data_IF_854376925007
#
_entry.id   IF_854376925007
#
_cell.length_a   1.000
_cell.length_b   1.000
_cell.length_c   1.000
_cell.angle_alpha   90.00
_cell.angle_beta   90.00
_cell.angle_gamma   90.00
#
_symmetry.space_group_name_H-M   'P 1'
#
loop_
_entity.id
_entity.type
_entity.pdbx_description
1 polymer ?
#
# COMPACT_ATOMS: atom_id res chain seq x y z
N UNK A 1 31.66 18.06 15.48
CA UNK A 1 31.08 18.88 14.21
C UNK A 1 31.07 18.17 13.21
N UNK A 2 30.20 18.97 12.79
CA UNK A 2 29.10 18.21 11.81
C UNK A 2 29.54 18.11 9.91
N UNK A 3 29.25 17.27 9.52
CA UNK A 3 29.52 16.99 7.95
C UNK A 3 28.87 16.94 7.38
N UNK A 4 27.56 17.26 6.77
CA UNK A 4 26.03 16.76 6.08
C UNK A 4 26.81 15.82 4.45
N UNK A 5 26.33 14.82 4.78
CA UNK A 5 26.08 14.29 3.11
C UNK A 5 24.81 15.01 2.76
N UNK A 6 24.84 15.41 1.69
CA UNK A 6 24.47 16.22 1.29
C UNK A 6 23.80 15.28 -0.30
N UNK A 7 22.49 14.80 -0.31
CA UNK A 7 22.12 14.29 -1.38
C UNK A 7 22.38 14.58 -3.22
N UNK A 8 23.09 13.48 -3.92
CA UNK A 8 23.00 13.97 -4.98
C UNK A 8 21.98 13.50 -6.02
N UNK A 9 21.33 14.80 -6.59
CA UNK A 9 20.07 14.36 -7.65
C UNK A 9 20.24 13.18 -8.91
N UNK A 10 18.68 12.74 -9.04
CA UNK A 10 18.37 11.80 -9.98
C UNK A 10 19.51 12.32 -11.22
N UNK A 11 19.98 11.04 -11.59
CA UNK A 11 20.28 10.88 -12.96
C UNK A 11 19.54 9.98 -14.09
N UNK A 12 18.59 10.82 -15.01
CA UNK A 12 18.21 9.97 -15.84
C UNK A 12 18.83 9.30 -17.02
N UNK A 13 19.23 8.22 -16.81
CA UNK A 13 19.58 7.09 -17.77
C UNK A 13 18.82 6.11 -18.01
N UNK A 14 18.17 6.46 -19.44
CA UNK A 14 17.53 4.92 -19.93
C UNK A 14 18.31 4.16 -20.53
N UNK A 15 18.42 3.08 -20.07
CA UNK A 15 18.99 2.02 -20.68
C UNK A 15 18.55 0.66 -20.45
N UNK A 16 17.16 0.16 -21.52
CA UNK A 16 16.31 -0.90 -21.44
C UNK A 16 17.81 -2.32 -21.29
N UNK A 17 17.78 -2.81 -20.31
CA UNK A 17 18.42 -4.09 -20.12
C UNK A 17 18.30 -4.96 -18.93
N UNK A 18 17.14 -6.53 -18.86
CA UNK A 18 16.91 -7.06 -18.37
C UNK A 18 17.43 -8.32 -18.25
N UNK A 19 19.08 -8.07 -17.70
CA UNK A 19 20.40 -8.66 -17.83
C UNK A 19 21.20 -8.33 -16.43
N UNK A 20 20.58 -7.85 -15.40
CA UNK A 20 21.73 -7.75 -14.13
C UNK A 20 21.46 -8.60 -13.52
N UNK A 21 22.80 -9.19 -12.31
CA UNK A 21 22.65 -9.90 -11.93
C UNK A 21 23.57 -9.69 -10.80
N UNK A 22 23.10 -9.79 -9.40
CA UNK A 22 24.15 -9.76 -7.95
C UNK A 22 24.31 -11.11 -7.61
N UNK A 23 25.29 -10.91 -6.52
CA UNK A 23 25.81 -11.86 -5.56
C UNK A 23 24.58 -12.39 -4.85
N UNK A 24 24.32 -13.07 -4.35
CA UNK A 24 23.27 -13.83 -3.10
C UNK A 24 23.88 -13.48 -2.05
N UNK A 25 22.56 -12.37 -1.14
CA UNK A 25 22.77 -12.54 0.45
C UNK A 25 21.94 -12.89 1.20
N UNK A 26 22.26 -13.93 2.22
CA UNK A 26 21.39 -14.20 3.19
C UNK A 26 20.20 -13.47 3.27
N UNK A 27 18.69 -13.77 2.92
CA UNK A 27 17.88 -13.04 2.75
C UNK A 27 16.46 -12.83 1.18
N UNK A 28 17.79 -13.40 0.46
CA UNK A 28 17.27 -13.43 -0.91
C UNK A 28 16.30 -14.57 -1.58
N UNK A 29 15.69 -14.57 -2.03
CA UNK A 29 14.63 -15.61 -2.28
C UNK A 29 15.67 -16.80 -3.43
N UNK A 30 15.85 -17.96 -3.07
CA UNK A 30 16.14 -19.56 -3.61
C UNK A 30 15.67 -19.14 -5.08
N UNK A 31 14.40 -19.27 -5.13
CA UNK A 31 13.23 -19.35 -6.94
C UNK A 31 14.47 -18.20 -7.86
N UNK A 32 14.85 -16.93 -7.23
CA UNK A 32 15.53 -16.00 -8.53
C UNK A 32 16.84 -16.33 -8.12
N UNK A 33 17.87 -17.50 -8.07
CA UNK A 33 18.85 -18.09 -8.27
C UNK A 33 19.31 -18.06 -10.02
N UNK A 34 19.89 -17.14 -10.21
CA UNK A 34 20.14 -17.22 -12.10
C UNK A 34 21.47 -18.42 -12.12
N UNK A 35 20.76 -19.53 -11.78
CA UNK A 35 22.03 -20.93 -12.48
C UNK A 35 22.95 -20.89 -13.37
N UNK A 36 22.37 -20.24 -14.25
CA UNK A 36 23.42 -20.04 -15.51
C UNK A 36 24.68 -19.35 -14.94
N UNK A 37 24.56 -18.02 -14.37
CA UNK A 37 25.89 -17.61 -13.81
C UNK A 37 26.54 -18.32 -12.46
N UNK A 38 25.59 -18.99 -12.06
CA UNK A 38 25.68 -19.55 -10.03
C UNK A 38 26.95 -20.94 -10.89
N UNK A 39 26.37 -21.60 -11.87
CA UNK A 39 27.59 -22.37 -12.44
C UNK A 39 28.78 -21.94 -12.89
N UNK A 40 28.84 -20.81 -13.45
CA UNK A 40 29.95 -20.34 -14.50
C UNK A 40 30.89 -19.41 -13.38
N UNK A 41 30.44 -19.24 -12.18
CA UNK A 41 31.20 -17.87 -11.33
C UNK A 41 31.18 -19.24 -9.55
N UNK A 42 30.87 -20.03 -9.62
CA UNK A 42 31.11 -20.48 -8.40
C UNK A 42 30.08 -20.09 -7.01
N UNK A 43 29.51 -19.50 -7.32
CA UNK A 43 28.89 -18.62 -5.82
C UNK A 43 27.40 -18.63 -6.67
N UNK A 44 26.46 -18.53 -5.52
CA UNK A 44 24.71 -17.76 -5.95
C UNK A 44 24.58 -16.53 -6.06
N UNK A 45 23.93 -16.63 -7.04
CA UNK A 45 23.61 -15.11 -8.06
C UNK A 45 22.44 -14.59 -8.18
N UNK A 46 21.80 -14.08 -7.80
CA UNK A 46 20.17 -13.63 -7.96
C UNK A 46 20.09 -12.58 -8.94
N UNK A 47 18.74 -13.27 -9.58
CA UNK A 47 18.48 -12.02 -11.10
C UNK A 47 18.09 -10.89 -10.01
N UNK A 48 18.87 -9.96 -10.45
CA UNK A 48 18.18 -8.34 -10.19
C UNK A 48 17.06 -7.86 -10.69
N UNK A 49 15.94 -8.20 -10.68
CA UNK A 49 14.88 -7.73 -11.46
C UNK A 49 14.72 -6.03 -11.51
N UNK A 50 14.95 -5.64 -12.53
CA UNK A 50 14.31 -3.75 -12.45
C UNK A 50 12.94 -3.94 -12.25
N UNK A 51 12.93 -3.67 -10.82
CA UNK A 51 11.20 -3.21 -9.94
C UNK A 51 10.48 -2.40 -10.84
N UNK A 52 10.79 -2.16 -11.74
CA UNK A 52 9.56 -1.52 -12.37
C UNK A 52 8.79 -2.17 -13.13
N UNK A 53 7.89 -2.61 -12.73
CA UNK A 53 6.78 -4.01 -13.61
C UNK A 53 6.41 -2.51 -14.49
N UNK A 54 6.49 -2.76 -15.42
CA UNK A 54 6.33 -2.01 -16.92
C UNK A 54 4.33 -1.48 -16.75
N UNK A 55 3.82 -2.40 -16.53
CA UNK A 55 2.27 -3.07 -15.91
C UNK A 55 1.24 -2.21 -15.21
N UNK A 56 0.67 -1.28 -15.35
CA UNK A 56 -0.27 -0.76 -14.73
C UNK A 56 -0.58 -1.48 -13.26
N UNK A 57 -0.80 -0.29 -12.10
CA UNK A 57 -0.83 -0.54 -10.70
C UNK A 57 -2.16 -0.48 -10.53
N UNK A 58 -2.62 -1.56 -9.43
CA UNK A 58 -4.01 -1.61 -9.35
C UNK A 58 -3.95 -1.93 -7.99
N UNK A 59 -4.65 -0.59 -7.44
CA UNK A 59 -4.72 -0.77 -5.89
C UNK A 59 -5.81 -1.53 -5.61
N UNK A 60 -6.36 -2.38 -4.96
CA UNK A 60 -7.19 -3.25 -3.80
C UNK A 60 -7.81 -2.79 -2.30
N UNK A 61 -8.76 -1.75 -2.43
CA UNK A 61 -8.71 -1.20 -0.93
C UNK A 61 -9.73 -2.36 -0.52
N UNK A 62 -9.82 -3.16 0.02
CA UNK A 62 -10.78 -3.66 1.15
C UNK A 62 -11.52 -2.96 1.88
N UNK A 63 -13.14 -3.23 1.63
CA UNK A 63 -13.85 -2.17 2.80
C UNK A 63 -14.64 -2.64 3.62
N UNK A 64 -14.29 -4.48 3.30
CA UNK A 64 -15.48 -5.05 4.02
C UNK A 64 -15.62 -5.14 5.67
N UNK A 65 -16.69 -4.60 5.98
CA UNK A 65 -17.19 -4.00 7.16
C UNK A 65 -16.64 -5.08 8.88
N UNK A 66 -16.96 -6.27 8.24
CA UNK A 66 -16.08 -6.91 9.56
C UNK A 66 -14.63 -7.57 9.46
N UNK A 67 -13.91 -6.87 8.94
CA UNK A 67 -12.54 -6.88 9.21
C UNK A 67 -12.30 -6.02 9.59
N UNK A 68 -12.82 -4.62 9.32
CA UNK A 68 -12.40 -3.40 9.46
C UNK A 68 -12.23 -3.53 11.53
N UNK A 69 -10.95 -2.51 11.88
CA UNK A 69 -11.23 -2.39 13.31
C UNK A 69 -10.96 -1.06 13.44
N UNK A 70 -11.41 -0.36 15.07
CA UNK A 70 -11.16 1.02 15.68
C UNK A 70 -12.13 1.72 14.84
N UNK A 71 -12.38 3.17 15.47
CA UNK A 71 -13.23 3.78 15.32
C UNK A 71 -12.70 5.07 14.75
N UNK A 72 -13.19 6.18 14.08
CA UNK A 72 -13.44 7.50 13.71
C UNK A 72 -11.24 7.26 12.66
N UNK A 73 -10.98 8.46 12.76
CA UNK A 73 -9.52 8.49 12.02
C UNK A 73 -8.83 7.84 12.04
N UNK A 74 -8.68 6.36 13.70
CA UNK A 74 -7.78 5.36 14.22
C UNK A 74 -8.26 4.27 13.35
N UNK A 75 -9.02 4.35 12.96
CA UNK A 75 -9.69 2.98 12.05
C UNK A 75 -9.14 2.47 10.40
N UNK A 76 -9.11 0.91 10.76
CA UNK A 76 -7.97 0.65 9.67
C UNK A 76 -8.42 0.92 8.37
N UNK A 77 -9.90 1.16 7.85
CA UNK A 77 -10.16 1.44 6.57
C UNK A 77 -9.83 2.83 5.99
N UNK A 78 -9.98 4.09 7.27
CA UNK A 78 -9.13 5.35 7.06
C UNK A 78 -7.74 5.41 6.99
N UNK A 79 -6.89 4.41 7.34
CA UNK A 79 -5.93 3.86 7.18
C UNK A 79 -5.22 3.63 5.67
N UNK A 80 -5.82 2.54 5.40
CA UNK A 80 -6.39 2.09 4.42
C UNK A 80 -6.56 3.11 3.12
N UNK A 81 -7.60 4.15 3.59
CA UNK A 81 -7.57 5.01 2.30
C UNK A 81 -6.44 6.17 2.45
N UNK A 82 -5.48 6.40 3.33
CA UNK A 82 -4.73 7.24 3.43
C UNK A 82 -3.56 6.36 2.31
N UNK A 83 -3.35 4.91 2.79
CA UNK A 83 -2.68 4.95 1.93
C UNK A 83 -3.02 4.24 0.36
N UNK A 84 -3.98 3.88 0.20
CA UNK A 84 -4.46 4.10 -0.85
C UNK A 84 -4.08 5.33 -1.77
N UNK A 85 -4.57 6.64 -1.70
CA UNK A 85 -4.31 7.63 -1.95
C UNK A 85 -2.63 7.94 -2.34
N UNK A 86 -2.17 7.60 -1.24
CA UNK A 86 -0.69 8.23 -1.27
C UNK A 86 0.17 7.19 -2.40
N UNK A 87 -0.34 5.95 -2.78
CA UNK A 87 0.31 5.24 -3.45
C UNK A 87 -0.61 5.90 -4.84
N UNK A 88 -1.52 5.60 -5.13
CA UNK A 88 -1.87 6.37 -6.53
C UNK A 88 -1.53 7.59 -6.76
N UNK A 89 -1.18 8.33 -5.64
CA UNK A 89 -0.72 9.85 -5.91
C UNK A 89 0.71 9.69 -6.22
N UNK A 90 1.76 8.83 -5.61
CA UNK A 90 2.85 8.56 -5.82
C UNK A 90 2.87 7.82 -7.29
N UNK A 91 2.33 6.84 -8.20
CA UNK A 91 2.28 5.73 -8.87
C UNK A 91 2.17 6.82 -9.90
N UNK A 92 0.87 7.79 -10.03
CA UNK A 92 0.24 8.73 -11.25
C UNK A 92 1.34 9.79 -10.96
N UNK A 93 2.35 10.55 -10.12
CA UNK A 93 3.11 11.14 -10.40
C UNK A 93 4.40 10.96 -11.36
N UNK A 94 4.51 9.18 -10.93
CA UNK A 94 5.72 8.09 -11.80
C UNK A 94 4.90 8.59 -13.12
N UNK A 95 4.03 8.66 -13.71
CA UNK A 95 3.60 8.66 -14.79
C UNK A 95 3.18 7.16 -14.72
N UNK A 96 3.06 6.58 -13.94
CA UNK A 96 2.30 4.93 -14.09
C UNK A 96 0.58 5.24 -14.44
N UNK A 97 -0.01 3.82 -15.41
CA UNK A 97 -1.45 3.95 -15.03
C UNK A 97 -1.57 3.52 -13.57
N UNK A 98 -2.54 3.78 -13.45
CA UNK A 98 -3.16 3.96 -11.67
C UNK A 98 -4.62 3.56 -11.51
N UNK A 99 -4.80 1.90 -11.43
CA UNK A 99 -6.44 1.73 -11.29
C UNK A 99 -7.02 1.67 -9.92
N UNK A 100 -8.21 2.08 -9.23
CA UNK A 100 -8.99 1.67 -8.20
C UNK A 100 -10.06 0.32 -8.02
N UNK A 101 -9.94 0.03 -7.21
CA UNK A 101 -10.74 -1.30 -7.05
C UNK A 101 -11.32 -1.58 -5.35
N UNK A 102 -12.46 -1.47 -5.17
CA UNK A 102 -13.34 -1.38 -3.47
C UNK A 102 -14.45 -1.62 -3.67
N UNK A 103 -14.82 -2.29 -2.87
CA UNK A 103 -16.45 -2.85 -2.39
C UNK A 103 -17.12 -2.02 -1.27
N UNK A 104 -16.81 -0.81 -1.06
CA UNK A 104 -17.73 -0.19 0.31
C UNK A 104 -19.18 -0.63 0.12
N UNK A 105 -20.08 0.56 0.39
CA UNK A 105 -21.52 0.93 0.09
C UNK A 105 -21.54 0.53 -1.51
N UNK A 106 -20.94 1.81 -2.12
CA UNK A 106 -20.69 0.99 -3.60
C UNK A 106 -19.64 0.03 -4.22
N UNK A 107 -19.67 -0.16 -5.28
CA UNK A 107 -18.40 -0.77 -5.85
C UNK A 107 -18.00 0.67 -6.84
N UNK A 108 -16.02 1.04 -6.47
CA UNK A 108 -15.62 1.69 -7.00
C UNK A 108 -14.61 0.71 -8.02
N UNK A 109 -14.67 1.05 -9.43
CA UNK A 109 -13.98 0.85 -10.68
C UNK A 109 -13.45 1.29 -11.31
N UNK A 110 -12.42 2.15 -10.99
CA UNK A 110 -11.89 2.38 -12.07
C UNK A 110 -10.60 2.01 -12.50
N UNK A 111 -10.35 1.31 -13.93
CA UNK A 111 -9.16 1.05 -14.86
C UNK A 111 -8.13 1.58 -14.90
N UNK A 112 -6.83 1.26 -14.71
CA UNK A 112 -5.61 2.17 -15.01
C UNK A 112 -5.77 3.00 -15.77
N UNK A 113 -5.39 4.15 -15.57
CA UNK A 113 -4.90 5.48 -16.60
C UNK A 113 -3.72 6.53 -16.29
N UNK A 114 -3.47 6.82 -17.11
CA UNK A 114 -2.17 7.79 -16.13
C UNK A 114 -3.00 9.30 -16.25
N UNK A 115 -2.17 10.64 -15.75
CA UNK A 115 -2.54 11.65 -15.49
C UNK A 115 -3.47 12.44 -14.58
N UNK A 116 -3.36 13.85 -14.64
CA UNK A 116 -4.60 14.33 -13.79
C UNK A 116 -5.55 14.29 -13.50
N UNK A 117 -6.62 13.97 -14.81
CA UNK A 117 -7.83 13.37 -15.05
C UNK A 117 -7.94 12.39 -13.63
N UNK A 118 -7.25 11.21 -13.65
CA UNK A 118 -6.87 10.15 -13.19
C UNK A 118 -7.00 9.99 -11.64
N UNK A 119 -6.06 11.06 -11.43
CA UNK A 119 -5.05 11.27 -10.11
C UNK A 119 -6.70 12.09 -9.01
N UNK A 120 -7.52 12.75 -10.00
CA UNK A 120 -8.55 13.45 -9.21
C UNK A 120 -10.07 12.57 -9.10
N UNK A 121 -9.97 11.56 -10.11
CA UNK A 121 -11.01 10.50 -9.73
C UNK A 121 -10.77 9.58 -8.71
N UNK A 122 -9.51 9.03 -8.64
CA UNK A 122 -9.02 7.96 -7.36
C UNK A 122 -9.11 8.72 -6.44
N UNK A 123 -8.71 9.84 -6.09
CA UNK A 123 -9.41 10.77 -5.03
C UNK A 123 -10.25 10.99 -4.10
N UNK A 124 -11.46 11.37 -5.19
CA UNK A 124 -12.49 11.94 -5.39
C UNK A 124 -13.21 10.51 -4.70
N UNK A 125 -12.99 9.02 -5.45
CA UNK A 125 -13.89 7.99 -5.10
C UNK A 125 -13.54 7.30 -3.74
N UNK A 126 -11.81 7.58 -3.39
CA UNK A 126 -11.77 7.50 -2.02
C UNK A 126 -12.41 8.23 -0.89
N UNK A 127 -12.33 9.77 -1.20
CA UNK A 127 -12.73 10.76 -0.27
C UNK A 127 -14.25 9.91 -0.01
N UNK A 128 -14.94 9.23 -0.77
CA UNK A 128 -16.24 9.03 -1.07
C UNK A 128 -16.92 7.56 -0.32
N UNK A 129 -15.37 6.71 -0.30
CA UNK A 129 -16.10 5.27 0.15
C UNK A 129 -15.96 5.34 1.12
N UNK A 130 -17.07 3.85 1.63
CA UNK A 130 -17.28 3.70 3.35
C UNK A 130 -17.56 2.24 3.35
N UNK A 131 -17.31 1.50 4.67
CA UNK A 131 -17.58 0.00 4.49
C UNK A 131 -18.77 -0.26 3.80
N UNK A 132 -18.45 -2.02 3.32
CA UNK A 132 -19.34 -2.35 2.51
C UNK A 132 -19.59 -3.68 2.90
N UNK A 133 -20.14 -4.71 2.58
CA UNK A 133 -21.00 -5.57 3.39
C UNK A 133 -20.31 -6.93 2.40
N UNK A 134 -19.64 -6.88 0.99
CA UNK A 134 -18.93 -7.70 0.67
C UNK A 134 -17.45 -8.10 0.77
N UNK A 135 -17.00 -9.30 0.96
CA UNK A 135 -15.84 -9.81 1.27
C UNK A 135 -14.62 -9.23 0.11
N UNK A 136 -13.74 -9.21 0.42
CA UNK A 136 -12.50 -9.03 -0.85
C UNK A 136 -12.15 -10.17 -1.38
N UNK A 137 -12.84 -11.27 -0.81
CA UNK A 137 -12.63 -12.84 -2.22
C UNK A 137 -13.71 -12.23 -3.74
N UNK A 138 -14.92 -11.41 -3.31
CA UNK A 138 -15.96 -11.44 -4.16
C UNK A 138 -15.21 -10.65 -5.29
N UNK A 139 -14.62 -9.33 -4.94
CA UNK A 139 -13.74 -8.40 -5.78
C UNK A 139 -12.87 -8.94 -6.82
N UNK A 140 -11.94 -9.89 -5.77
CA UNK A 140 -10.48 -10.68 -6.49
C UNK A 140 -11.26 -11.41 -7.78
N UNK A 141 -12.24 -12.18 -7.38
CA UNK A 141 -12.82 -13.07 -8.14
C UNK A 141 -13.48 -12.08 -9.50
N UNK A 142 -13.97 -10.56 -9.45
CA UNK A 142 -14.74 -10.02 -10.75
C UNK A 142 -13.35 -9.56 -11.24
N UNK A 143 -11.94 -9.25 -10.54
CA UNK A 143 -10.85 -9.06 -11.52
C UNK A 143 -10.26 -10.16 -12.58
N UNK A 144 -10.25 -11.30 -11.99
CA UNK A 144 -9.74 -12.01 -12.98
C UNK A 144 -9.81 -12.03 -14.69
N UNK A 145 -10.99 -10.92 -14.99
CA UNK A 145 -11.02 -10.63 -16.36
C UNK A 145 -10.32 -9.22 -16.45
N UNK A 146 -9.88 -8.82 -15.88
CA UNK A 146 -9.05 -7.02 -16.14
C UNK A 146 -8.32 -6.62 -16.26
N UNK A 147 -7.19 -7.74 -16.32
CA UNK A 147 -5.46 -7.36 -16.74
C UNK A 147 -4.98 -7.87 -17.31
N UNK A 148 -4.03 -6.49 -18.19
CA UNK A 148 -3.05 -7.08 -18.89
C UNK A 148 -2.27 -7.74 -18.29
N UNK A 149 -1.34 -8.43 -19.00
CA UNK A 149 -0.42 -9.36 -18.48
C UNK A 149 0.89 -8.53 -18.24
N UNK A 150 1.13 -9.03 -16.58
CA UNK A 150 1.61 -8.21 -15.61
C UNK A 150 1.60 -7.29 -14.84
N UNK A 151 0.04 -7.36 -14.38
CA UNK A 151 -0.26 -6.45 -13.88
C UNK A 151 -0.17 -6.11 -12.15
N UNK A 152 0.70 -4.88 -11.65
CA UNK A 152 0.79 -4.82 -10.35
C UNK A 152 0.15 -4.67 -9.83
N UNK A 153 -0.18 -5.45 -8.49
CA UNK A 153 -1.58 -5.84 -7.81
C UNK A 153 -1.32 -5.60 -6.34
N UNK A 154 -1.80 -4.26 -5.99
CA UNK A 154 -1.52 -3.63 -4.43
C UNK A 154 -2.66 -4.20 -3.59
N UNK A 155 -2.53 -4.63 -2.92
CA UNK A 155 -4.07 -5.39 -1.78
C UNK A 155 -3.19 -4.33 -0.30
N UNK A 156 -4.49 -3.39 -0.22
CA UNK A 156 -5.17 -3.12 1.11
C UNK A 156 -5.70 -3.63 2.14
N UNK A 157 -5.71 -4.56 2.96
CA UNK A 157 -6.82 -5.64 3.92
C UNK A 157 -6.12 -5.31 5.41
N UNK A 158 -7.25 -5.72 5.75
CA UNK A 158 -7.11 -6.36 7.57
C UNK A 158 -7.85 -7.69 7.43
N UNK A 159 -7.94 -8.50 6.52
CA UNK A 159 -8.33 -9.35 6.41
C UNK A 159 -7.00 -10.57 6.64
N UNK A 160 -7.22 -10.99 8.02
CA UNK A 160 -6.57 -12.03 8.38
C UNK A 160 -7.34 -13.25 8.26
N UNK A 161 -8.04 -13.73 7.51
CA UNK A 161 -8.71 -14.89 7.24
C UNK A 161 -8.27 -15.51 5.95
N UNK A 162 -8.13 -16.73 5.79
CA UNK A 162 -7.31 -17.37 4.35
C UNK A 162 -8.22 -17.25 3.07
N UNK A 163 -9.82 -16.97 3.21
CA UNK A 163 -10.60 -17.26 2.61
C UNK A 163 -10.06 -16.30 1.03
N UNK A 164 -9.82 -15.40 1.01
CA UNK A 164 -9.68 -13.81 -0.15
C UNK A 164 -8.35 -15.05 -0.87
N UNK A 165 -7.64 -15.57 -0.45
CA UNK A 165 -6.38 -16.43 -0.59
C UNK A 165 -6.47 -17.09 -2.15
N UNK A 166 -8.13 -17.71 -2.20
CA UNK A 166 -8.15 -18.70 -3.32
C UNK A 166 -8.32 -17.56 -4.87
N UNK A 167 -9.16 -16.41 -4.56
CA UNK A 167 -9.24 -15.22 -5.48
C UNK A 167 -7.41 -15.18 -5.44
N UNK A 168 -6.52 -14.78 -4.75
CA UNK A 168 -5.24 -13.91 -5.34
C UNK A 168 -4.61 -15.35 -6.02
N UNK A 169 -4.97 -16.54 -5.58
CA UNK A 169 -4.27 -17.54 -6.60
C UNK A 169 -4.51 -17.57 -7.92
N UNK A 170 -5.86 -17.11 -8.02
CA UNK A 170 -6.47 -17.56 -9.40
C UNK A 170 -5.69 -16.65 -10.04
N UNK A 171 -5.64 -14.93 -9.54
CA UNK A 171 -5.02 -13.67 -10.44
C UNK A 171 -3.02 -14.38 -10.09
N UNK A 172 -2.77 -14.88 -9.50
CA UNK A 172 -1.24 -15.03 -9.31
C UNK A 172 -0.97 -16.27 -10.72
N UNK A 173 -2.16 -16.98 -11.18
CA UNK A 173 -1.61 -18.40 -12.15
C UNK A 173 -2.41 -17.43 -13.74
N UNK A 174 -2.56 -16.06 -13.74
CA UNK A 174 -2.73 -15.71 -14.66
C UNK A 174 -1.81 -14.35 -15.15
N UNK A 175 -0.73 -14.26 -14.15
CA UNK A 175 0.77 -13.71 -13.72
C UNK A 175 0.76 -12.19 -13.31
N UNK A 176 -0.46 -11.84 -12.68
CA UNK A 176 -0.60 -10.75 -11.41
C UNK A 176 0.81 -11.09 -10.84
N UNK A 177 1.17 -9.88 -10.54
CA UNK A 177 2.24 -9.72 -9.46
C UNK A 177 1.63 -8.74 -8.52
N UNK A 178 1.42 -9.30 -7.11
CA UNK A 178 0.80 -8.94 -6.19
C UNK A 178 1.29 -8.39 -5.09
N UNK A 179 1.10 -7.78 -4.56
CA UNK A 179 1.66 -6.89 -3.11
C UNK A 179 0.73 -6.58 -2.13
N UNK A 180 0.77 -7.50 -0.73
CA UNK A 180 0.14 -7.31 0.21
C UNK A 180 0.34 -6.28 1.37
N UNK A 181 -0.81 -5.15 1.71
CA UNK A 181 -0.11 -4.46 2.45
C UNK A 181 -1.26 -4.91 3.57
N UNK A 182 -0.82 -5.71 4.81
CA UNK A 182 -1.80 -6.15 5.59
C UNK A 182 -1.76 -5.23 7.07
N UNK A 183 -2.61 -4.40 7.41
CA UNK A 183 -3.37 -3.70 8.34
C UNK A 183 -3.13 -4.64 9.35
N UNK A 184 -2.15 -4.52 10.19
CA UNK A 184 -2.55 -5.60 11.24
C UNK A 184 -3.56 -5.63 12.38
N UNK A 185 -4.90 -6.44 12.25
CA UNK A 185 -5.86 -6.22 12.99
C UNK A 185 -5.87 -6.12 14.91
N UNK A 186 -4.79 -6.70 14.86
CA UNK A 186 -4.31 -6.72 16.63
C UNK A 186 -3.82 -5.94 17.04
N UNK A 187 -2.61 -4.65 16.08
CA UNK A 187 -1.93 -3.92 16.83
C UNK A 187 -3.36 -2.59 16.48
N UNK A 188 -4.36 -2.88 15.77
CA UNK A 188 -5.78 -1.86 15.95
C UNK A 188 -6.44 -2.12 16.64
N UNK A 189 -6.06 -2.45 17.67
CA UNK A 189 -6.94 -3.05 18.91
C UNK A 189 -8.02 -4.66 18.85
N UNK A 190 -7.96 -5.27 17.95
CA UNK A 190 -8.95 -6.85 18.04
C UNK A 190 -7.90 -7.87 18.15
N UNK A 191 -7.13 -7.88 19.58
CA UNK A 191 -6.45 -8.31 20.27
C UNK A 191 -6.76 -10.09 19.83
N UNK A 192 -7.48 -10.54 19.34
CA UNK A 192 -7.89 -11.94 19.13
C UNK A 192 -7.91 -12.72 17.48
N UNK A 193 -6.98 -11.04 17.10
CA UNK A 193 -7.05 -11.30 15.48
C UNK A 193 -5.79 -11.66 15.17
N UNK A 194 -5.18 -12.92 14.70
CA UNK A 194 -3.79 -13.27 14.75
C UNK A 194 -3.86 -13.18 13.42
N UNK A 195 -2.64 -12.25 12.74
CA UNK A 195 -1.78 -12.66 11.51
C UNK A 195 -1.17 -13.61 11.07
N UNK A 196 -0.60 -14.45 12.01
CA UNK A 196 0.56 -15.38 11.76
C UNK A 196 -0.11 -16.22 10.70
N UNK A 197 -1.03 -17.30 10.58
CA UNK A 197 -1.52 -18.16 9.81
C UNK A 197 -1.56 -17.45 8.38
N UNK A 198 -1.92 -16.09 8.48
CA UNK A 198 -1.89 -15.53 7.11
C UNK A 198 -1.01 -14.87 6.41
N UNK A 199 0.25 -14.78 7.23
CA UNK A 199 1.56 -14.20 6.71
C UNK A 199 2.53 -15.20 6.30
N UNK A 200 1.99 -16.32 6.84
CA UNK A 200 2.82 -17.88 6.50
C UNK A 200 2.47 -18.48 5.25
N UNK A 201 0.89 -18.42 4.95
CA UNK A 201 0.44 -18.56 4.06
C UNK A 201 0.63 -17.68 2.69
N UNK A 202 1.03 -16.24 2.75
CA UNK A 202 1.89 -15.71 1.93
C UNK A 202 2.94 -15.62 1.54
N UNK A 203 4.09 -16.42 2.25
CA UNK A 203 5.33 -16.78 2.04
C UNK A 203 5.16 -17.90 1.64
N UNK A 204 4.45 -18.74 1.73
CA UNK A 204 4.14 -20.17 1.24
C UNK A 204 4.01 -19.80 -0.28
N UNK A 205 3.46 -18.80 -0.64
CA UNK A 205 3.05 -18.55 -1.92
C UNK A 205 3.99 -17.59 -2.79
N UNK A 206 4.70 -17.30 -1.93
CA UNK A 206 6.14 -16.41 -2.77
C UNK A 206 5.36 -14.76 -3.30
N UNK A 207 4.36 -14.84 -2.07
CA UNK A 207 3.92 -12.75 -2.62
C UNK A 207 4.24 -11.84 -1.13
N UNK A 208 4.63 -10.98 -2.03
CA UNK A 208 5.78 -10.13 -1.14
C UNK A 208 4.39 -9.39 -0.08
N UNK A 209 4.91 -8.87 0.92
CA UNK A 209 3.96 -8.50 1.91
C UNK A 209 4.59 -7.77 3.20
N UNK A 210 3.51 -6.67 3.16
CA UNK A 210 3.58 -5.98 4.24
C UNK A 210 2.82 -5.46 6.07
N UNK A 211 3.65 -6.06 6.89
CA UNK A 211 2.72 -5.53 7.81
C UNK A 211 2.81 -3.92 8.36
N UNK A 212 1.64 -3.22 8.05
CA UNK A 212 1.35 -2.47 8.82
C UNK A 212 0.69 -2.08 9.79
N UNK A 213 1.44 -1.51 10.98
CA UNK A 213 0.44 -0.88 12.42
C UNK A 213 0.50 0.54 12.31
N UNK A 214 -0.15 0.62 13.43
CA UNK A 214 -0.20 2.36 13.31
C UNK A 214 0.66 3.00 13.48
N UNK A 215 1.51 3.01 14.35
CA UNK A 215 2.89 3.75 14.55
C UNK A 215 3.77 3.67 13.65
N UNK A 216 3.30 2.93 12.50
CA UNK A 216 4.35 2.97 10.59
C UNK A 216 3.50 4.44 10.18
N UNK A 217 2.32 4.24 10.42
CA UNK A 217 1.30 5.37 10.00
C UNK A 217 1.41 6.62 10.37
N UNK A 218 1.27 6.94 11.41
CA UNK A 218 1.38 7.86 12.36
C UNK A 218 3.06 9.12 12.45
N UNK A 219 3.57 8.90 11.77
CA UNK A 219 4.95 9.17 11.63
C UNK A 219 4.32 10.93 11.29
N UNK A 220 4.52 11.90 11.95
CA UNK A 220 4.29 13.65 11.53
C UNK A 220 4.16 13.76 10.16
N UNK A 221 4.76 13.34 9.03
CA UNK A 221 5.01 13.44 7.89
C UNK A 221 3.83 12.94 7.05
N UNK A 222 3.23 12.14 7.44
CA UNK A 222 1.90 11.67 6.48
C UNK A 222 0.78 11.92 6.70
N UNK A 223 0.44 12.40 8.10
CA UNK A 223 -1.03 12.83 8.60
C UNK A 223 -1.10 14.00 8.08
N UNK A 224 -2.38 13.84 7.22
CA UNK A 224 -3.09 14.82 6.77
C UNK A 224 -2.77 16.16 7.45
N UNK A 225 -2.48 17.44 7.05
CA UNK A 225 -2.64 18.70 8.16
C UNK A 225 -3.88 18.78 8.51
N UNK A 226 -4.19 18.67 9.80
CA UNK A 226 -5.61 18.68 10.49
C UNK A 226 -6.52 19.90 10.11
N UNK A 227 -7.78 20.21 10.11
CA UNK A 227 -8.40 20.95 9.64
C UNK A 227 -8.47 22.42 10.39
N UNK A 228 -8.35 23.43 9.54
CA UNK A 228 -7.98 24.30 9.98
C UNK A 228 -9.10 24.94 11.14
N UNK A 229 -8.74 24.88 12.53
CA UNK A 229 -9.41 25.27 13.17
C UNK A 229 -9.65 27.06 13.93
N UNK A 230 -10.59 27.28 13.05
CA UNK A 230 -10.78 28.98 13.05
C UNK A 230 -11.97 29.69 14.76
N UNK A 231 -10.71 30.33 14.98
CA UNK A 231 -11.34 30.73 16.18
C UNK A 231 -11.84 32.71 15.67
N UNK A 232 -13.09 32.84 15.89
CA UNK A 232 -13.73 34.38 15.51
C UNK A 232 -13.37 34.91 16.80
N UNK A 233 -12.68 36.09 16.87
CA UNK A 233 -13.16 37.16 17.83
C UNK A 233 -14.49 38.20 17.92
N UNK A 234 -15.15 38.85 19.01
CA UNK A 234 -16.06 38.81 19.08
C UNK A 234 -16.16 40.92 18.03
N UNK A 235 -14.49 40.97 17.11
CA UNK A 235 -14.69 42.15 16.30
C UNK A 235 -15.24 41.27 14.91
N UNK A 236 -15.70 40.08 14.63
CA UNK A 236 -15.25 40.00 13.44
C UNK A 236 -14.23 39.17 12.25
N UNK A 237 -12.80 39.45 13.53
CA UNK A 237 -11.96 38.42 12.48
C UNK A 237 -11.52 37.29 13.03
N UNK A 238 -11.64 36.56 12.03
CA UNK A 238 -11.19 35.07 12.03
C UNK A 238 -9.79 34.63 12.17
N UNK A 239 -8.90 34.15 12.98
CA UNK A 239 -7.07 33.90 13.01
C UNK A 239 -7.64 32.18 13.06
N UNK A 240 -6.81 31.76 12.15
CA UNK A 240 -6.30 30.33 11.76
C UNK A 240 -5.40 30.36 13.03
N UNK A 241 -6.02 28.88 14.14
CA UNK A 241 -5.32 28.26 15.24
C UNK A 241 -4.41 26.92 14.91
N UNK A 242 -3.36 26.43 14.79
CA UNK A 242 -2.91 25.69 14.63
C UNK A 242 -2.78 24.92 15.97
N UNK A 243 -3.73 23.43 15.94
CA UNK A 243 -3.44 22.86 17.34
C UNK A 243 -2.65 22.57 18.06
N UNK A 244 -1.94 23.28 19.10
CA UNK A 244 -1.11 23.27 19.70
C UNK A 244 -1.19 22.01 20.44
N UNK A 245 0.29 21.46 19.86
CA UNK A 245 0.34 19.37 20.39
C UNK A 245 0.28 20.09 21.94
N UNK A 246 -0.06 19.19 22.67
CA UNK A 246 -0.01 18.86 23.80
C UNK A 246 0.83 18.44 24.55
N UNK A 247 1.72 19.85 25.01
CA UNK A 247 3.14 19.28 25.70
C UNK A 247 2.76 19.30 26.92
N UNK A 248 2.67 17.97 27.75
CA UNK A 248 2.32 17.64 28.93
C UNK A 248 3.69 18.07 29.93
N UNK A 249 3.13 19.13 30.22
CA UNK A 249 4.51 19.29 31.43
C UNK A 249 3.77 19.79 32.65
N UNK A 250 4.40 18.42 33.84
CA UNK A 250 4.35 18.86 35.27
C UNK A 250 3.37 19.32 35.93
N UNK A 251 2.60 18.67 36.49
CA UNK A 251 2.03 19.17 38.46
C UNK A 251 3.43 18.28 39.04
N UNK A 252 3.90 19.25 39.66
CA UNK A 252 4.51 19.03 41.06
C UNK A 252 3.40 19.75 41.69
N UNK A 253 3.39 19.21 42.81
CA UNK A 253 2.14 19.48 43.36
C UNK A 253 1.99 18.56 44.65
#
# INVERSE_FOLDING_TARGET
>A
RTGEGRPRPFAYEQAVSASAVREYVPGDSLRWIHWKTTARRGKPFVRLFDSTPTGDWWIVLDMHRYVQVGLDDDATDEHGIILAASLADRGLGLHRPVGLAAHGKSLVWLPPREGPAQRWEVLRSLALLSRGERPLETLLARMEGAFSYHASLIIITSDVNANWLRGLEALLRRGAVPTVLLLDPQAFGKTTADATAILQALEALDVVHYRITPDLLDRPEIRAPSEPVWRTFGTGKAVRIRPQAETGWRALG
#
